data_IF_650411064918
#
_entry.id   IF_650411064918
#
_cell.length_a   1.000
_cell.length_b   1.000
_cell.length_c   1.000
_cell.angle_alpha   90.00
_cell.angle_beta   90.00
_cell.angle_gamma   90.00
#
_symmetry.space_group_name_H-M   'P 1'
#
loop_
_entity.id
_entity.type
_entity.pdbx_description
1 polymer ?
#
# COMPACT_ATOMS: atom_id res chain seq x y z
N UNK A 1 -12.55 -12.66 -18.34
CA UNK A 1 -11.31 -12.62 -19.58
C UNK A 1 -9.96 -12.74 -18.66
N UNK A 2 -8.57 -12.94 -19.44
CA UNK A 2 -7.89 -12.49 -18.37
C UNK A 2 -6.79 -11.56 -19.10
N UNK A 3 -6.73 -10.35 -18.85
CA UNK A 3 -5.84 -9.78 -19.77
C UNK A 3 -4.21 -9.37 -18.91
N UNK A 4 -3.44 -9.78 -20.04
CA UNK A 4 -2.03 -9.58 -19.50
C UNK A 4 -1.24 -9.46 -20.61
N UNK A 5 -0.12 -8.50 -20.48
CA UNK A 5 1.28 -7.89 -21.57
C UNK A 5 2.14 -9.23 -22.05
N UNK A 6 2.13 -9.27 -22.99
CA UNK A 6 2.61 -10.66 -23.85
C UNK A 6 4.58 -9.90 -23.36
N UNK A 7 5.65 -10.94 -22.95
CA UNK A 7 7.05 -10.73 -22.39
C UNK A 7 7.88 -10.14 -23.25
N UNK A 8 7.37 -10.70 -25.04
CA UNK A 8 7.96 -10.33 -26.17
C UNK A 8 8.14 -9.18 -26.63
N UNK A 9 7.06 -8.89 -27.12
CA UNK A 9 6.20 -7.61 -27.96
C UNK A 9 5.39 -6.09 -26.65
N UNK A 10 5.32 -6.83 -25.78
CA UNK A 10 4.80 -5.73 -24.96
C UNK A 10 3.04 -5.53 -24.87
N UNK A 11 2.84 -6.51 -25.89
CA UNK A 11 0.57 -6.22 -26.35
C UNK A 11 0.13 -6.43 -25.38
N UNK A 12 -0.81 -6.08 -25.13
CA UNK A 12 -2.04 -6.60 -24.03
C UNK A 12 -2.88 -7.84 -24.75
N UNK A 13 -2.71 -8.79 -24.44
CA UNK A 13 -3.42 -10.22 -24.88
C UNK A 13 -4.42 -10.29 -23.83
N UNK A 14 -6.07 -10.33 -24.30
CA UNK A 14 -7.11 -11.67 -23.71
C UNK A 14 -6.75 -13.08 -23.76
N UNK A 15 -6.67 -13.46 -22.98
CA UNK A 15 -6.90 -14.83 -22.58
C UNK A 15 -7.86 -15.92 -21.89
N UNK A 16 -8.54 -16.70 -22.72
CA UNK A 16 -9.53 -17.59 -22.32
C UNK A 16 -9.09 -18.02 -20.69
N UNK A 17 -9.87 -18.04 -19.83
CA UNK A 17 -9.32 -19.13 -18.71
C UNK A 17 -9.45 -20.14 -18.15
N UNK A 18 -9.81 -21.16 -19.48
CA UNK A 18 -9.55 -22.34 -19.95
C UNK A 18 -8.23 -22.38 -20.26
N UNK A 19 -7.20 -21.67 -20.54
CA UNK A 19 -5.92 -21.62 -20.93
C UNK A 19 -5.15 -20.88 -19.79
N UNK A 20 -5.71 -20.52 -18.71
CA UNK A 20 -4.65 -20.24 -17.66
C UNK A 20 -4.03 -21.46 -17.02
N UNK A 21 -2.69 -21.15 -17.45
CA UNK A 21 -1.54 -21.65 -16.50
C UNK A 21 -0.70 -23.02 -18.16
N UNK A 22 -1.12 -22.55 -18.91
CA UNK A 22 -1.08 -23.26 -19.87
C UNK A 22 -0.38 -22.28 -20.79
N UNK A 23 0.53 -22.74 -21.82
CA UNK A 23 1.25 -22.03 -22.75
C UNK A 23 0.29 -21.97 -23.73
N UNK A 24 0.33 -20.55 -24.27
CA UNK A 24 -0.50 -19.88 -25.10
C UNK A 24 0.59 -19.29 -26.34
N UNK A 25 -0.41 -18.70 -27.80
CA UNK A 25 0.48 -18.56 -28.94
C UNK A 25 0.03 -16.96 -28.52
N UNK A 26 1.02 -16.05 -28.75
CA UNK A 26 0.69 -14.30 -28.96
C UNK A 26 0.04 -13.91 -30.21
N UNK A 27 -1.00 -13.42 -30.35
CA UNK A 27 -1.53 -13.19 -31.49
C UNK A 27 -0.52 -11.94 -32.37
N UNK A 28 -0.18 -11.31 -32.14
CA UNK A 28 1.05 -10.45 -32.53
C UNK A 28 2.13 -10.89 -32.88
N UNK A 29 2.69 -11.59 -32.18
CA UNK A 29 4.27 -12.00 -32.49
C UNK A 29 4.49 -13.38 -32.43
N UNK A 30 2.76 -14.14 -32.42
CA UNK A 30 3.17 -15.57 -32.57
C UNK A 30 3.87 -16.09 -31.15
N UNK A 31 4.79 -15.21 -30.50
CA UNK A 31 5.74 -16.02 -29.49
C UNK A 31 4.60 -16.98 -28.24
N UNK A 32 5.61 -18.39 -28.13
CA UNK A 32 4.69 -18.83 -26.70
C UNK A 32 4.60 -18.35 -25.95
N UNK A 33 3.94 -18.09 -25.32
CA UNK A 33 4.04 -16.94 -24.11
C UNK A 33 3.00 -18.12 -23.00
N UNK A 34 3.45 -17.74 -21.62
CA UNK A 34 2.24 -18.63 -20.52
C UNK A 34 1.70 -17.80 -19.85
N UNK A 35 0.28 -18.52 -19.92
CA UNK A 35 -0.70 -17.38 -19.11
C UNK A 35 -0.63 -17.31 -18.26
N UNK A 36 -0.99 -15.91 -17.22
CA UNK A 36 -0.96 -16.16 -15.45
C UNK A 36 -2.45 -16.72 -14.99
N UNK A 37 -2.32 -17.38 -14.19
CA UNK A 37 -3.49 -18.16 -13.46
C UNK A 37 -4.05 -16.99 -12.75
N UNK A 38 -5.41 -16.28 -13.04
CA UNK A 38 -5.94 -15.29 -12.51
C UNK A 38 -6.62 -15.90 -10.76
N UNK A 39 -5.85 -15.21 -10.01
CA UNK A 39 -5.88 -15.06 -8.49
C UNK A 39 -7.43 -15.22 -8.35
N UNK A 40 -7.99 -15.98 -8.50
CA UNK A 40 -9.75 -16.38 -7.63
C UNK A 40 -9.49 -15.26 -6.21
N UNK A 41 -9.53 -14.11 -6.38
CA UNK A 41 -10.10 -13.18 -4.93
C UNK A 41 -10.90 -13.35 -4.37
N UNK A 42 -11.42 -13.95 -3.18
CA UNK A 42 -12.74 -14.30 -2.81
C UNK A 42 -13.06 -12.85 -2.81
N UNK A 43 -14.22 -12.76 -2.95
CA UNK A 43 -15.03 -11.07 -2.59
C UNK A 43 -14.82 -10.95 -1.14
N UNK A 44 -14.34 -9.49 -0.90
CA UNK A 44 -13.98 -9.54 0.14
C UNK A 44 -14.98 -9.43 1.37
N UNK A 45 -14.96 -9.40 2.64
CA UNK A 45 -16.50 -9.79 3.72
C UNK A 45 -16.32 -8.32 3.50
N UNK A 46 -17.99 -8.22 3.18
CA UNK A 46 -18.83 -7.06 2.91
C UNK A 46 -18.24 -6.52 5.03
N UNK A 47 -17.88 -5.06 4.83
CA UNK A 47 -17.66 -4.56 5.82
C UNK A 47 -19.00 -4.44 6.55
N UNK A 48 -19.68 -5.32 7.82
CA UNK A 48 -20.29 -5.35 8.45
C UNK A 48 -20.54 -3.39 9.34
N UNK A 49 -21.06 -2.31 8.16
CA UNK A 49 -21.55 -1.33 9.16
C UNK A 49 -22.38 -1.16 9.93
N UNK A 50 -21.91 -1.12 11.22
CA UNK A 50 -21.80 -0.93 12.63
C UNK A 50 -22.51 0.33 12.77
N UNK A 51 -23.67 1.04 12.33
CA UNK A 51 -23.35 3.05 13.14
C UNK A 51 -23.72 2.97 14.71
N UNK A 52 -23.51 4.04 14.52
CA UNK A 52 -24.13 4.88 16.05
C UNK A 52 -24.56 4.23 17.56
N UNK A 53 -23.80 4.99 18.11
CA UNK A 53 -24.50 5.57 19.12
C UNK A 53 -23.17 5.80 20.25
N UNK A 54 -23.23 6.87 21.02
CA UNK A 54 -22.83 7.72 22.10
C UNK A 54 -21.97 8.83 22.24
N UNK A 55 -22.60 9.96 21.20
CA UNK A 55 -22.22 11.07 22.23
C UNK A 55 -23.42 11.52 23.28
N UNK A 56 -22.99 11.49 24.50
CA UNK A 56 -23.77 12.17 25.82
C UNK A 56 -22.42 12.14 26.74
N UNK A 57 -21.58 12.62 27.47
CA UNK A 57 -21.72 13.99 27.89
C UNK A 57 -21.46 13.94 29.92
N UNK A 58 -20.91 14.82 30.35
CA UNK A 58 -20.38 14.92 31.50
C UNK A 58 -18.95 14.90 31.90
N UNK A 59 -17.65 15.60 32.39
CA UNK A 59 -17.89 16.89 32.69
C UNK A 59 -16.98 17.65 33.23
N UNK A 60 -16.11 18.35 32.90
CA UNK A 60 -15.33 19.44 33.90
C UNK A 60 -14.12 18.70 33.89
N UNK A 61 -12.86 20.00 33.42
CA UNK A 61 -11.97 20.32 33.81
C UNK A 61 -10.97 21.15 35.30
N UNK A 62 -10.04 21.02 35.07
CA UNK A 62 -8.96 20.52 35.26
C UNK A 62 -7.73 20.82 36.54
N UNK A 63 -7.08 21.17 37.49
CA UNK A 63 -5.50 20.28 36.91
C UNK A 63 -4.79 19.90 37.92
N UNK A 64 -3.56 18.98 38.19
CA UNK A 64 -2.83 18.97 39.03
C UNK A 64 -1.45 18.93 38.20
N UNK A 65 -0.84 19.88 37.81
CA UNK A 65 0.83 20.12 38.25
C UNK A 65 1.61 18.72 38.26
N UNK A 66 2.17 18.09 37.72
CA UNK A 66 3.78 17.95 38.22
C UNK A 66 4.42 18.01 36.65
N UNK A 67 5.37 19.40 37.53
CA UNK A 67 6.49 19.75 37.46
C UNK A 67 7.50 18.77 36.99
N UNK A 68 8.41 19.17 35.67
CA UNK A 68 9.70 20.13 36.02
C UNK A 68 10.49 19.33 36.79
N UNK A 69 11.37 18.50 35.72
CA UNK A 69 12.97 18.53 36.02
C UNK A 69 13.50 18.50 34.51
N UNK A 70 13.62 19.72 33.73
CA UNK A 70 15.02 20.62 34.17
C UNK A 70 16.09 19.34 33.76
N UNK A 71 16.80 20.03 32.17
CA UNK A 71 18.06 19.85 31.61
C UNK A 71 17.72 19.88 30.21
N UNK A 72 17.84 20.48 29.61
CA UNK A 72 18.30 21.83 29.00
C UNK A 72 19.90 20.68 28.63
N UNK A 73 19.98 20.61 27.17
CA UNK A 73 20.89 20.23 26.32
C UNK A 73 20.46 20.15 24.72
N UNK A 74 19.79 20.82 24.13
CA UNK A 74 19.15 20.85 23.14
C UNK A 74 19.98 22.45 22.59
N UNK A 75 20.37 23.02 22.43
CA UNK A 75 21.38 24.23 21.58
C UNK A 75 22.85 24.31 22.50
N UNK A 76 24.02 24.19 21.57
CA UNK A 76 24.54 25.32 21.10
C UNK A 76 25.97 24.18 20.51
N UNK A 77 26.11 24.99 19.05
CA UNK A 77 27.15 25.70 18.81
C UNK A 77 28.65 25.60 18.65
N UNK A 78 29.11 24.69 19.18
CA UNK A 78 30.31 23.41 19.02
C UNK A 78 30.80 22.79 18.52
N UNK A 79 30.36 22.21 17.40
CA UNK A 79 31.34 21.67 16.10
C UNK A 79 31.39 21.77 14.93
N UNK A 80 31.58 23.76 14.64
CA UNK A 80 32.03 23.79 13.71
C UNK A 80 31.53 24.20 11.72
N UNK A 81 31.37 25.41 12.07
CA UNK A 81 30.75 26.20 10.40
C UNK A 81 32.03 25.75 9.29
N UNK A 82 31.83 26.08 8.47
CA UNK A 82 32.82 25.77 7.45
C UNK A 82 33.70 27.03 7.00
N UNK A 83 34.90 26.51 7.22
CA UNK A 83 36.30 26.68 6.69
C UNK A 83 37.82 25.69 6.77
N UNK A 84 37.74 24.85 6.07
CA UNK A 84 39.28 24.98 4.84
C UNK A 84 39.16 24.84 3.85
N UNK A 85 39.84 25.46 3.02
CA UNK A 85 40.03 25.61 1.41
C UNK A 85 40.57 24.30 0.99
#
# INVERSE_FOLDING_TARGET
MIEFKCPQCNVSIQAKPANAGKVSKCPQCKAEVQVPLPRKTSPPPIPAMSNTTGSEEAQLLPPRMVESETTVQQTEEDRYPALRL
#
